data_IF_835747506612
#
_entry.id   IF_835747506612
#
_cell.length_a   1.000
_cell.length_b   1.000
_cell.length_c   1.000
_cell.angle_alpha   90.00
_cell.angle_beta   90.00
_cell.angle_gamma   90.00
#
_symmetry.space_group_name_H-M   'P 1'
#
loop_
_entity.id
_entity.type
_entity.pdbx_description
1 polymer ?
#
# COMPACT_ATOMS: atom_id res chain seq x y z
N UNK A 1 -18.91 24.90 12.41
CA UNK A 1 -17.59 23.99 12.48
C UNK A 1 -17.72 22.34 13.24
N UNK A 2 -18.36 21.46 12.39
CA UNK A 2 -18.72 20.48 13.01
C UNK A 2 -18.87 19.39 11.59
N UNK A 3 -17.91 18.58 11.27
CA UNK A 3 -17.72 17.99 10.36
C UNK A 3 -17.54 16.48 10.12
N UNK A 4 -18.57 15.45 11.15
CA UNK A 4 -18.21 14.18 11.19
C UNK A 4 -20.11 14.04 11.70
N UNK A 5 -20.48 13.42 10.61
CA UNK A 5 -21.42 12.39 10.52
C UNK A 5 -21.26 12.02 8.90
N UNK A 6 -20.97 10.91 8.99
CA UNK A 6 -20.65 9.84 7.69
C UNK A 6 -21.89 8.68 8.41
N UNK A 7 -22.87 8.93 8.31
CA UNK A 7 -24.16 7.48 8.73
C UNK A 7 -23.67 6.51 7.40
N UNK A 8 -23.17 5.74 7.58
CA UNK A 8 -22.91 4.55 6.57
C UNK A 8 -24.06 3.68 5.86
N UNK A 9 -24.88 3.71 4.93
CA UNK A 9 -25.51 3.21 4.39
C UNK A 9 -25.97 2.04 4.69
N UNK A 10 -26.94 1.13 5.07
CA UNK A 10 -27.31 0.19 5.45
C UNK A 10 -28.62 0.16 4.67
N UNK A 11 -28.65 -0.93 3.59
CA UNK A 11 -30.13 -1.52 2.59
C UNK A 11 -30.16 -2.87 3.01
N UNK A 12 -31.31 -2.21 3.51
CA UNK A 12 -32.59 -3.24 3.25
C UNK A 12 -33.38 -3.89 2.53
N UNK A 13 -32.10 -5.18 1.35
CA UNK A 13 -33.26 -5.55 0.22
C UNK A 13 -33.66 -7.03 0.72
N UNK A 14 -34.84 -7.11 0.98
CA UNK A 14 -35.07 -8.48 0.73
C UNK A 14 -34.97 -9.10 -0.59
N UNK A 15 -34.03 -10.14 -0.82
CA UNK A 15 -33.98 -10.57 -1.55
C UNK A 15 -33.33 -12.15 -1.60
N UNK A 16 -34.56 -13.44 -1.78
CA UNK A 16 -33.79 -14.62 -1.92
C UNK A 16 -32.50 -14.70 -2.67
N UNK A 17 -31.58 -15.40 -2.71
CA UNK A 17 -30.35 -15.27 -3.39
C UNK A 17 -29.37 -15.61 -2.58
N UNK A 18 -28.48 -16.58 -2.29
CA UNK A 18 -26.89 -17.23 -2.02
C UNK A 18 -26.78 -16.67 -0.93
N UNK A 19 -26.64 -17.34 0.50
CA UNK A 19 -26.28 -17.60 1.79
C UNK A 19 -24.38 -16.74 1.00
N UNK A 20 -23.98 -15.85 0.90
CA UNK A 20 -23.02 -15.28 1.00
C UNK A 20 -22.55 -15.04 2.66
N UNK A 21 -21.98 -16.02 3.00
CA UNK A 21 -21.08 -16.03 4.30
C UNK A 21 -20.61 -14.61 4.44
N UNK A 22 -21.37 -13.87 5.09
CA UNK A 22 -20.83 -12.07 5.23
C UNK A 22 -19.67 -12.83 6.71
N UNK A 23 -18.52 -13.12 6.27
CA UNK A 23 -17.19 -12.88 7.16
C UNK A 23 -17.44 -11.54 8.31
N UNK A 24 -17.90 -11.48 9.06
CA UNK A 24 -18.00 -10.25 9.96
C UNK A 24 -16.59 -9.69 10.31
N UNK A 25 -16.66 -8.11 9.95
CA UNK A 25 -15.15 -7.60 9.98
C UNK A 25 -14.55 -7.68 11.39
N UNK A 26 -13.98 -7.68 11.65
CA UNK A 26 -13.06 -8.09 12.66
C UNK A 26 -12.89 -6.83 13.29
N UNK A 27 -12.18 -6.76 14.99
CA UNK A 27 -12.23 -5.04 14.97
C UNK A 27 -10.27 -5.48 14.98
N UNK A 28 -9.95 -4.45 14.59
CA UNK A 28 -8.47 -4.39 15.35
C UNK A 28 -7.70 -5.57 16.39
N UNK A 29 -8.15 -5.43 17.35
CA UNK A 29 -8.00 -6.37 18.70
C UNK A 29 -8.29 -7.48 18.43
N UNK A 30 -9.15 -7.76 18.10
CA UNK A 30 -9.65 -9.50 17.66
C UNK A 30 -8.72 -10.06 16.52
N UNK A 31 -8.32 -9.10 15.63
CA UNK A 31 -7.07 -9.85 14.54
C UNK A 31 -5.99 -9.88 15.02
N UNK A 32 -5.39 -8.90 15.99
CA UNK A 32 -4.51 -9.38 16.85
C UNK A 32 -4.11 -10.57 17.93
N UNK A 33 -5.28 -11.06 18.38
CA UNK A 33 -5.33 -12.18 19.20
C UNK A 33 -5.44 -13.65 18.13
N UNK A 34 -5.87 -12.93 16.71
CA UNK A 34 -5.59 -14.53 15.96
C UNK A 34 -4.79 -14.27 15.11
N UNK A 35 -3.74 -13.15 14.88
CA UNK A 35 -2.20 -13.26 14.48
C UNK A 35 -1.48 -14.14 15.72
N UNK A 36 -1.17 -15.45 14.67
CA UNK A 36 0.20 -16.28 15.62
C UNK A 36 1.27 -15.80 15.07
N UNK A 37 2.35 -15.95 16.23
CA UNK A 37 2.88 -16.00 16.00
C UNK A 37 3.89 -16.94 14.94
N UNK A 38 4.80 -16.57 14.15
CA UNK A 38 4.80 -17.23 13.20
C UNK A 38 6.51 -18.29 13.45
N UNK A 39 6.62 -18.50 14.71
CA UNK A 39 7.28 -19.01 15.50
C UNK A 39 7.48 -20.65 15.02
N UNK A 40 7.28 -21.03 13.80
CA UNK A 40 7.78 -21.68 12.88
C UNK A 40 9.33 -21.69 12.55
N UNK A 41 10.07 -22.75 11.53
CA UNK A 41 11.04 -22.30 10.62
C UNK A 41 10.53 -21.43 9.77
N UNK A 42 10.73 -20.23 9.80
CA UNK A 42 10.58 -19.21 8.22
C UNK A 42 11.53 -19.46 7.15
N UNK A 43 10.79 -19.79 5.98
CA UNK A 43 11.59 -19.91 5.04
C UNK A 43 11.91 -18.82 4.80
N UNK A 44 13.26 -18.72 4.82
CA UNK A 44 14.26 -17.43 4.84
C UNK A 44 14.22 -17.08 3.31
N UNK A 45 14.14 -17.73 2.46
CA UNK A 45 13.81 -17.24 0.91
C UNK A 45 12.44 -16.75 0.74
N UNK A 46 11.39 -17.25 1.21
CA UNK A 46 10.16 -17.12 0.42
C UNK A 46 10.04 -15.00 1.68
N UNK A 47 11.10 -15.23 3.07
CA UNK A 47 10.23 -13.91 3.63
C UNK A 47 11.65 -12.64 3.03
N UNK A 48 12.79 -12.75 2.37
CA UNK A 48 13.87 -12.05 1.88
C UNK A 48 13.21 -11.30 0.10
N UNK A 49 12.12 -12.54 0.12
CA UNK A 49 11.36 -12.10 -1.26
C UNK A 49 10.53 -11.19 -1.10
N UNK A 50 9.58 -11.45 -0.01
CA UNK A 50 8.17 -10.48 0.12
C UNK A 50 8.82 -9.38 1.31
N UNK A 51 9.51 -9.19 1.80
CA UNK A 51 10.68 -8.11 2.21
C UNK A 51 10.92 -6.86 0.93
N UNK A 52 11.96 -7.98 0.00
CA UNK A 52 12.58 -6.87 -0.86
C UNK A 52 11.37 -6.54 -2.16
N UNK A 53 10.09 -7.29 -2.22
CA UNK A 53 9.07 -6.61 -2.78
C UNK A 53 8.21 -5.20 -2.29
N UNK A 54 8.24 -5.14 -1.02
CA UNK A 54 7.84 -4.38 -0.49
C UNK A 54 8.62 -2.94 -0.20
N UNK A 55 10.16 -3.38 -0.20
CA UNK A 55 11.32 -2.77 0.00
C UNK A 55 11.25 -2.45 -1.24
N UNK A 56 11.65 -2.77 -2.35
CA UNK A 56 11.63 -2.49 -3.61
C UNK A 56 10.53 -1.75 -4.13
N UNK A 57 9.19 -1.82 -3.94
CA UNK A 57 8.36 -1.04 -4.24
C UNK A 57 8.09 0.10 -3.77
N UNK A 58 8.52 0.59 -2.75
CA UNK A 58 9.09 1.99 -2.01
C UNK A 58 9.99 2.26 -2.75
N UNK A 59 10.94 2.04 -2.81
CA UNK A 59 12.26 2.31 -3.62
C UNK A 59 11.81 2.61 -4.99
N UNK A 60 10.96 2.03 -6.09
CA UNK A 60 10.61 1.94 -7.31
C UNK A 60 9.71 3.28 -7.39
N UNK A 61 8.57 3.73 -6.71
CA UNK A 61 7.74 4.87 -6.42
C UNK A 61 8.65 6.32 -6.23
N UNK A 62 9.65 6.11 -5.08
CA UNK A 62 10.17 7.64 -5.09
C UNK A 62 11.56 7.42 -5.47
N UNK A 63 11.86 6.52 -6.72
CA UNK A 63 13.00 6.95 -7.82
C UNK A 63 11.88 7.11 -9.17
N UNK A 64 10.83 6.62 -9.53
CA UNK A 64 10.11 7.41 -10.40
C UNK A 64 9.47 8.84 -9.91
N UNK A 65 9.45 9.32 -8.23
CA UNK A 65 8.61 10.52 -8.25
C UNK A 65 9.32 11.48 -8.71
N UNK A 66 10.74 11.63 -8.67
CA UNK A 66 11.67 12.86 -9.33
C UNK A 66 11.46 13.31 -11.04
N UNK A 67 10.99 12.17 -11.44
CA UNK A 67 10.69 12.36 -13.05
C UNK A 67 9.05 11.85 -13.25
N UNK A 68 8.45 12.46 -12.83
CA UNK A 68 6.86 11.82 -13.05
C UNK A 68 6.66 12.86 -13.86
N UNK A 69 5.84 13.22 -14.76
CA UNK A 69 5.06 13.94 -15.90
C UNK A 69 6.61 14.42 -16.83
N UNK A 70 7.67 14.09 -16.51
CA UNK A 70 8.55 14.46 -17.39
C UNK A 70 8.30 14.02 -19.05
N UNK A 71 8.83 14.58 -20.05
CA UNK A 71 8.71 13.84 -21.13
C UNK A 71 9.96 12.86 -21.34
N UNK A 72 9.68 11.77 -21.90
CA UNK A 72 10.83 10.43 -22.26
C UNK A 72 12.29 11.47 -22.53
N UNK A 73 12.26 12.65 -23.63
CA UNK A 73 13.39 13.01 -23.70
C UNK A 73 14.09 13.67 -22.79
N UNK A 74 13.29 13.84 -21.86
CA UNK A 74 14.03 14.61 -20.35
C UNK A 74 14.94 13.63 -19.72
N UNK A 75 14.63 12.65 -19.55
CA UNK A 75 14.93 11.51 -19.23
C UNK A 75 16.28 10.49 -19.70
N UNK A 76 16.29 10.97 -21.51
CA UNK A 76 17.07 10.66 -21.91
C UNK A 76 18.64 11.31 -21.70
N UNK A 77 18.21 12.95 -21.37
CA UNK A 77 19.20 13.59 -20.75
C UNK A 77 19.68 13.54 -19.33
N UNK A 78 18.52 13.30 -18.87
CA UNK A 78 19.19 13.30 -17.46
C UNK A 78 18.41 11.99 -16.91
N UNK A 79 18.95 11.01 -16.74
CA UNK A 79 19.18 9.49 -16.23
C UNK A 79 19.40 9.57 -14.65
N UNK A 80 17.82 9.09 -13.77
CA UNK A 80 17.71 8.92 -12.71
C UNK A 80 19.04 8.07 -11.91
N UNK A 81 20.16 8.60 -11.38
CA UNK A 81 21.17 7.35 -11.56
C UNK A 81 21.12 6.94 -9.51
N UNK A 82 20.51 7.74 -8.78
CA UNK A 82 20.50 7.89 -7.33
C UNK A 82 19.09 7.98 -6.81
N UNK A 83 18.33 7.66 -5.47
CA UNK A 83 17.18 8.64 -5.11
C UNK A 83 17.82 10.18 -4.81
N UNK A 84 17.09 10.76 -5.35
CA UNK A 84 17.12 12.34 -5.65
C UNK A 84 15.57 13.07 -5.35
N UNK A 85 15.96 14.15 -4.82
CA UNK A 85 14.30 14.86 -4.39
C UNK A 85 14.09 15.97 -5.39
N UNK A 86 13.12 16.75 -5.12
CA UNK A 86 12.49 17.65 -5.98
C UNK A 86 11.42 17.01 -6.98
N UNK A 87 11.26 16.58 -8.25
CA UNK A 87 10.20 16.47 -8.93
C UNK A 87 9.23 17.26 -9.30
N UNK A 88 8.05 16.69 -9.11
CA UNK A 88 6.74 17.42 -9.38
C UNK A 88 6.23 18.19 -8.20
N UNK A 89 6.74 17.16 -7.47
CA UNK A 89 6.17 17.52 -5.82
C UNK A 89 6.75 18.38 -4.47
N UNK A 90 8.23 18.68 -4.97
CA UNK A 90 9.42 19.13 -4.04
C UNK A 90 9.86 17.85 -3.72
N UNK A 91 9.38 16.98 -3.41
CA UNK A 91 10.00 15.94 -2.20
C UNK A 91 11.23 15.91 -2.04
N UNK A 92 11.95 15.24 -0.70
CA UNK A 92 13.24 14.95 -0.13
C UNK A 92 13.79 13.64 -0.76
N UNK A 93 15.01 13.51 -0.71
CA UNK A 93 15.43 12.31 -1.36
C UNK A 93 14.94 11.12 -0.67
N UNK A 94 14.49 10.19 -1.61
CA UNK A 94 14.03 9.11 -0.68
C UNK A 94 12.43 8.97 -0.49
N UNK A 95 11.70 9.94 -0.35
CA UNK A 95 10.44 10.78 -0.27
C UNK A 95 9.21 9.75 -1.60
#
# INVERSE_FOLDING_TARGET
KNWLNLQWYNSDTSNKGEEVESHPIKKPNDLENEMEDPSGNIDQDLLDRIQGSIIGMALGDALGAHVEFRPYSYMKANPVKDLEGGGTWGLQKGQ
#
